data_IF_430170455482
#
_entry.id   IF_430170455482
#
_cell.length_a   1.000
_cell.length_b   1.000
_cell.length_c   1.000
_cell.angle_alpha   90.00
_cell.angle_beta   90.00
_cell.angle_gamma   90.00
#
_symmetry.space_group_name_H-M   'P 1'
#
loop_
_entity.id
_entity.type
_entity.pdbx_description
1 polymer ?
#
# COMPACT_ATOMS: atom_id res chain seq x y z
N UNK A 1 9.95 -3.78 12.66
CA UNK A 1 10.60 -2.80 11.33
C UNK A 1 10.35 -2.51 10.13
N UNK A 2 8.72 -4.12 9.74
CA UNK A 2 8.24 -3.49 8.41
C UNK A 2 7.05 -2.82 8.63
N UNK A 3 6.42 -2.98 10.09
CA UNK A 3 5.34 -1.78 10.46
C UNK A 3 5.44 -0.05 10.41
N UNK A 4 6.87 0.80 10.70
CA UNK A 4 6.55 1.84 10.43
C UNK A 4 7.35 2.17 8.86
N UNK A 5 7.82 1.46 7.92
CA UNK A 5 7.74 1.00 6.36
C UNK A 5 6.01 1.43 6.01
N UNK A 6 5.34 0.21 6.40
CA UNK A 6 4.20 0.17 5.73
C UNK A 6 3.23 1.67 6.20
N UNK A 7 3.83 1.96 7.34
CA UNK A 7 2.95 3.54 8.13
C UNK A 7 3.92 4.62 7.17
N UNK A 8 4.85 4.57 6.98
CA UNK A 8 5.46 5.88 6.06
C UNK A 8 4.90 5.81 4.78
N UNK A 9 4.26 4.35 3.85
CA UNK A 9 4.17 4.75 2.64
C UNK A 9 2.38 5.17 2.82
N UNK A 10 1.55 4.80 3.69
CA UNK A 10 0.46 4.80 4.24
C UNK A 10 -0.10 6.42 4.64
N UNK A 11 0.78 7.33 5.29
CA UNK A 11 1.24 8.33 5.26
C UNK A 11 1.24 9.23 3.97
N UNK A 12 2.33 8.66 3.19
CA UNK A 12 2.29 9.21 1.59
C UNK A 12 1.57 9.11 0.87
N UNK A 13 0.68 7.76 0.56
CA UNK A 13 -0.58 7.62 -0.08
C UNK A 13 -1.67 8.61 0.18
N UNK A 14 -1.84 9.09 1.60
CA UNK A 14 -2.74 9.47 2.46
C UNK A 14 -2.18 11.53 1.66
N UNK A 15 -1.17 11.51 2.36
CA UNK A 15 -1.01 12.73 1.41
C UNK A 15 -1.31 13.36 0.22
N UNK A 16 -1.52 12.27 -0.49
CA UNK A 16 -1.40 12.73 -2.35
C UNK A 16 -3.05 12.54 -2.20
N UNK A 17 -4.14 12.28 -1.67
CA UNK A 17 -5.60 11.68 -1.41
C UNK A 17 -5.74 12.64 -0.10
N UNK A 18 -5.50 14.04 0.55
CA UNK A 18 -6.23 14.06 1.91
C UNK A 18 -7.63 13.37 2.35
N UNK A 19 -8.49 13.63 1.17
CA UNK A 19 -9.63 13.09 1.26
C UNK A 19 -10.17 11.46 1.30
N UNK A 20 -9.30 10.83 0.59
CA UNK A 20 -9.67 9.48 0.90
C UNK A 20 -9.67 9.34 2.63
N UNK A 21 -10.62 7.91 2.36
CA UNK A 21 -10.99 7.17 4.00
C UNK A 21 -9.82 6.15 4.23
N UNK A 22 -9.73 6.05 5.48
CA UNK A 22 -8.57 4.99 5.85
C UNK A 22 -8.74 3.91 4.96
N UNK A 23 -9.69 3.75 4.74
CA UNK A 23 -10.37 2.11 4.47
C UNK A 23 -9.97 2.22 2.60
N UNK A 24 -10.19 3.68 2.00
CA UNK A 24 -9.59 3.78 0.52
C UNK A 24 -7.90 3.24 0.10
N UNK A 25 -7.59 4.36 1.35
CA UNK A 25 -5.63 4.29 1.50
C UNK A 25 -5.49 2.59 2.43
N UNK A 26 -6.25 2.31 2.36
CA UNK A 26 -5.61 0.70 3.31
C UNK A 26 -5.89 -0.30 1.63
N UNK A 27 -7.16 -0.03 1.36
CA UNK A 27 -7.08 -0.86 -0.22
C UNK A 27 -5.93 -0.72 -0.87
N UNK A 28 -5.65 0.65 -1.39
CA UNK A 28 -4.59 1.04 -2.27
C UNK A 28 -2.98 0.54 -2.06
N UNK A 29 -3.27 0.43 -0.80
CA UNK A 29 -1.48 0.01 -0.24
C UNK A 29 -1.98 -1.60 -0.12
N UNK A 30 -3.01 -2.40 0.13
CA UNK A 30 -2.84 -3.82 -0.15
C UNK A 30 -3.26 -3.86 -1.54
N UNK A 31 -4.11 -3.63 -2.20
CA UNK A 31 -3.87 -4.26 -3.99
C UNK A 31 -2.97 -4.22 -4.58
N UNK A 32 -1.94 -3.05 -4.10
CA UNK A 32 -1.01 -2.44 -4.89
C UNK A 32 0.56 -3.45 -4.73
N UNK A 33 0.59 -4.05 -3.86
CA UNK A 33 1.67 -4.89 -3.00
C UNK A 33 2.16 -5.94 -4.39
N UNK A 34 3.79 -5.81 -3.99
CA UNK A 34 4.27 -6.81 -5.36
C UNK A 34 3.96 -8.31 -4.49
N UNK A 35 3.38 -8.98 -4.72
CA UNK A 35 3.61 -10.99 -4.23
C UNK A 35 5.68 -11.05 -4.81
N UNK A 36 6.19 -12.06 -3.79
CA UNK A 36 7.21 -12.56 -3.52
C UNK A 36 7.00 -14.51 -3.44
N UNK A 37 6.92 -14.62 -4.78
CA UNK A 37 6.94 -16.30 -4.69
C UNK A 37 7.32 -16.70 -4.09
N UNK A 38 9.07 -16.52 -3.73
CA UNK A 38 9.50 -17.48 -2.31
C UNK A 38 8.91 -17.78 -0.95
N UNK A 39 7.76 -16.42 -0.82
CA UNK A 39 6.97 -16.74 0.59
C UNK A 39 5.69 -16.80 0.30
N UNK A 40 5.61 -17.78 -0.65
CA UNK A 40 3.88 -17.72 -1.13
C UNK A 40 2.98 -18.45 0.39
N UNK A 41 1.98 -17.45 0.25
CA UNK A 41 0.91 -18.27 1.76
C UNK A 41 1.47 -17.61 3.14
N UNK A 42 2.84 -16.66 3.31
CA UNK A 42 3.08 -16.22 4.23
C UNK A 42 2.86 -14.33 4.11
N UNK A 43 2.59 -13.98 3.22
CA UNK A 43 2.99 -12.95 3.22
C UNK A 43 1.74 -11.71 3.24
N UNK A 44 0.81 -12.34 3.36
CA UNK A 44 -0.62 -11.96 2.86
C UNK A 44 -1.05 -11.57 1.33
N UNK A 45 -0.70 -10.36 1.24
CA UNK A 45 -0.84 -9.22 -0.05
C UNK A 45 0.49 -9.34 -1.01
N UNK A 46 1.48 -9.40 -0.19
CA UNK A 46 2.83 -9.08 -0.91
C UNK A 46 3.86 -8.13 0.17
N UNK A 47 4.73 -8.05 -0.59
CA UNK A 47 5.46 -6.64 -0.26
C UNK A 47 4.86 -5.05 -0.63
N UNK A 48 4.76 -4.28 0.31
CA UNK A 48 4.60 -2.77 0.37
C UNK A 48 5.30 -2.31 -1.16
N UNK A 49 4.21 -1.50 -2.06
CA UNK A 49 5.01 -0.50 -3.11
C UNK A 49 4.52 0.88 -3.14
N UNK A 50 5.30 1.75 -3.00
CA UNK A 50 4.62 3.25 -2.98
C UNK A 50 4.01 3.45 -4.55
N UNK A 51 4.72 3.57 -5.42
CA UNK A 51 4.44 3.75 -6.70
C UNK A 51 3.05 3.40 -7.00
N UNK A 52 2.93 1.71 -6.88
CA UNK A 52 1.80 1.54 -7.71
C UNK A 52 0.27 2.10 -5.92
N UNK A 53 0.60 2.26 -5.00
CA UNK A 53 -0.19 2.64 -4.26
C UNK A 53 -0.53 4.16 -4.12
N UNK A 54 0.44 4.91 -5.00
CA UNK A 54 0.07 6.28 -5.43
C UNK A 54 -1.15 6.62 -6.44
N UNK A 55 -0.39 5.65 -7.63
CA UNK A 55 -0.97 5.27 -8.70
C UNK A 55 -2.81 5.36 -8.40
N UNK A 56 -2.93 3.99 -7.72
CA UNK A 56 -3.95 3.05 -6.97
C UNK A 56 -5.09 4.43 -6.07
N UNK A 57 -4.29 5.18 -5.41
CA UNK A 57 -5.08 6.22 -4.70
C UNK A 57 -5.54 7.63 -6.05
N UNK A 58 -4.93 7.67 -6.97
CA UNK A 58 -4.83 9.24 -7.52
C UNK A 58 -5.85 8.72 -8.51
N UNK A 59 -6.23 7.62 -9.02
CA UNK A 59 -7.23 7.22 -9.81
C UNK A 59 -6.42 7.17 -11.18
N UNK A 60 -5.25 6.73 -11.40
CA UNK A 60 -4.39 6.44 -12.52
C UNK A 60 -5.10 5.35 -13.22
#
# INVERSE_FOLDING_TARGET
MATPLVASVAALTWSQDPTATAGQVWAAIRDSADPISSFSGQMGSGRVNAANALAAISGG
#
